data_IF_278123472175
#
_entry.id   IF_278123472175
#
_cell.length_a   1.000
_cell.length_b   1.000
_cell.length_c   1.000
_cell.angle_alpha   90.00
_cell.angle_beta   90.00
_cell.angle_gamma   90.00
#
_symmetry.space_group_name_H-M   'P 1'
#
loop_
_entity.id
_entity.type
_entity.pdbx_description
1 polymer ?
#
# COMPACT_ATOMS: atom_id res chain seq x y z
N UNK A 1 1.46 12.73 8.68
CA UNK A 1 1.63 11.49 8.35
C UNK A 1 2.58 11.39 7.25
N UNK A 2 3.29 10.86 6.99
CA UNK A 2 4.64 10.29 5.53
C UNK A 2 4.58 8.84 5.50
N UNK A 3 5.59 8.98 4.26
CA UNK A 3 5.48 7.49 3.19
C UNK A 3 6.77 7.00 4.32
N UNK A 4 7.10 5.78 4.29
CA UNK A 4 8.10 4.62 4.64
C UNK A 4 8.45 4.50 3.16
N UNK A 5 9.52 4.56 2.63
CA UNK A 5 10.01 4.23 1.18
C UNK A 5 10.46 2.58 1.72
N UNK A 6 9.66 2.04 0.39
CA UNK A 6 10.01 0.52 0.84
C UNK A 6 11.09 0.23 -0.42
N UNK A 7 11.93 -0.50 -0.24
CA UNK A 7 13.38 -0.32 -0.30
C UNK A 7 14.00 -1.90 -0.45
N UNK A 8 13.53 -2.52 0.27
CA UNK A 8 14.05 -3.77 0.53
C UNK A 8 13.28 -5.03 0.74
N UNK A 9 13.65 -5.99 0.79
CA UNK A 9 13.16 -7.31 0.82
C UNK A 9 12.85 -7.48 2.82
N UNK A 10 14.00 -7.35 3.80
CA UNK A 10 13.74 -7.17 5.06
C UNK A 10 12.63 -6.36 5.46
N UNK A 11 11.55 -5.17 4.84
CA UNK A 11 11.11 -4.44 5.43
C UNK A 11 9.50 -5.15 4.74
N UNK A 12 9.75 -6.42 3.88
CA UNK A 12 8.44 -6.78 3.44
C UNK A 12 8.05 -8.06 4.55
N UNK A 13 9.40 -8.30 5.01
CA UNK A 13 9.36 -9.37 5.87
C UNK A 13 8.73 -8.89 7.27
N UNK A 14 9.28 -7.64 7.62
CA UNK A 14 8.65 -6.52 8.79
C UNK A 14 7.44 -6.64 8.88
N UNK A 15 6.49 -6.52 7.58
CA UNK A 15 5.29 -5.92 7.05
C UNK A 15 4.42 -7.52 7.65
N UNK A 16 5.38 -8.98 7.17
CA UNK A 16 4.48 -9.61 7.23
C UNK A 16 4.68 -10.07 8.89
N UNK A 17 5.47 -9.53 9.95
CA UNK A 17 5.37 -9.93 11.65
C UNK A 17 4.57 -9.09 12.14
N UNK A 18 4.58 -8.17 11.12
CA UNK A 18 3.84 -6.69 12.42
C UNK A 18 3.02 -6.58 12.83
N UNK A 19 2.70 -6.66 14.28
CA UNK A 19 0.84 -6.92 14.35
C UNK A 19 -0.05 -5.09 14.43
N UNK A 20 -0.91 -5.55 13.51
CA UNK A 20 -1.78 -4.10 13.43
C UNK A 20 -1.37 -3.93 12.37
N UNK A 21 -1.42 -2.31 11.99
CA UNK A 21 -1.83 -2.40 10.38
C UNK A 21 -0.65 -1.67 9.58
N UNK A 22 -0.65 -1.83 8.39
CA UNK A 22 0.18 -1.16 7.31
C UNK A 22 -0.16 -0.95 6.04
N UNK A 23 -0.07 -0.20 5.44
CA UNK A 23 -0.54 0.09 3.55
C UNK A 23 0.82 0.26 3.19
N UNK A 24 0.44 -0.77 1.80
CA UNK A 24 1.69 -0.87 1.35
C UNK A 24 1.24 0.00 -0.31
N UNK A 25 1.59 1.11 -0.81
CA UNK A 25 0.92 1.89 -2.21
C UNK A 25 1.90 1.34 -3.33
N UNK A 26 1.56 1.11 -4.15
CA UNK A 26 2.84 0.72 -5.34
C UNK A 26 2.59 2.00 -6.46
N UNK A 27 3.47 2.61 -6.69
CA UNK A 27 3.41 3.70 -7.26
C UNK A 27 4.37 3.80 -9.01
N UNK A 28 3.73 4.02 -10.14
CA UNK A 28 4.90 3.82 -11.14
C UNK A 28 4.48 5.89 -11.69
N UNK A 29 5.84 6.12 -11.29
CA UNK A 29 6.28 7.55 -11.66
C UNK A 29 6.00 8.24 -12.85
N UNK A 30 6.13 6.87 -13.90
CA UNK A 30 5.48 7.16 -15.56
C UNK A 30 3.68 7.44 -15.70
N UNK A 31 3.28 6.81 -14.53
CA UNK A 31 1.67 7.24 -14.90
C UNK A 31 1.02 8.17 -14.22
N UNK A 32 0.22 8.95 -15.20
CA UNK A 32 -0.52 9.69 -14.58
C UNK A 32 -1.44 9.47 -13.73
N UNK A 33 -2.20 8.26 -13.98
CA UNK A 33 -3.47 7.60 -13.11
C UNK A 33 -3.05 7.50 -11.97
N UNK A 34 -1.45 6.81 -11.70
CA UNK A 34 -0.70 6.21 -10.77
C UNK A 34 -0.90 7.94 -9.40
N UNK A 35 -0.11 8.86 -10.34
CA UNK A 35 0.16 10.13 -9.49
C UNK A 35 -1.05 10.77 -8.87
N UNK A 36 -2.26 10.38 -9.81
CA UNK A 36 -3.37 10.95 -9.07
C UNK A 36 -3.79 10.02 -7.75
N UNK A 37 -4.01 9.16 -7.61
CA UNK A 37 -4.40 8.20 -6.78
C UNK A 37 -3.70 8.30 -5.70
N UNK A 38 -1.92 8.67 -5.87
CA UNK A 38 -1.40 9.15 -4.75
C UNK A 38 -1.79 10.26 -4.06
N UNK A 39 -2.28 11.21 -4.90
CA UNK A 39 -2.51 12.52 -4.35
C UNK A 39 -3.85 12.65 -3.76
N UNK A 40 -5.00 11.72 -4.49
CA UNK A 40 -6.16 11.49 -3.45
C UNK A 40 -6.01 10.86 -2.40
N UNK A 41 -5.36 9.96 -2.44
CA UNK A 41 -5.01 9.35 -0.91
C UNK A 41 -4.28 10.25 0.05
N UNK A 42 -3.52 10.66 -0.14
CA UNK A 42 -2.55 11.83 0.21
C UNK A 42 -3.98 13.08 1.23
N UNK A 43 -4.67 13.45 0.02
CA UNK A 43 -5.44 14.46 0.38
C UNK A 43 -6.52 13.99 2.09
N UNK A 44 -6.50 12.66 2.03
CA UNK A 44 -7.66 12.22 2.74
C UNK A 44 -7.04 11.43 3.82
N UNK A 45 -5.57 11.25 3.72
CA UNK A 45 -4.80 9.83 4.92
C UNK A 45 -5.01 10.24 6.14
N UNK A 46 -4.76 11.72 6.68
CA UNK A 46 -5.38 11.86 7.93
C UNK A 46 -6.24 11.42 8.62
N UNK A 47 -7.56 11.07 8.06
CA UNK A 47 -8.59 10.27 8.33
C UNK A 47 -8.38 8.83 8.85
N UNK A 48 -6.91 8.76 8.53
CA UNK A 48 -6.68 7.14 8.74
C UNK A 48 -5.93 6.87 10.27
N UNK A 49 -5.87 6.13 11.15
CA UNK A 49 -5.26 5.85 12.57
C UNK A 49 -3.87 6.42 12.47
N UNK A 50 -3.42 7.01 13.53
CA UNK A 50 -2.20 7.34 13.72
C UNK A 50 -1.15 6.58 13.66
N UNK A 51 -0.97 5.12 13.39
CA UNK A 51 -0.36 4.27 14.43
C UNK A 51 -0.41 3.60 13.43
N UNK A 52 -0.75 3.43 12.16
CA UNK A 52 -0.62 3.18 10.35
C UNK A 52 0.30 3.10 9.73
N UNK A 53 1.65 2.54 9.84
CA UNK A 53 2.58 2.75 9.00
C UNK A 53 2.26 2.79 7.17
N UNK A 54 2.86 3.64 6.57
CA UNK A 54 2.20 3.81 5.22
C UNK A 54 3.77 3.52 4.78
N UNK A 55 3.40 2.53 3.81
CA UNK A 55 4.94 2.28 2.88
C UNK A 55 4.58 2.27 1.18
N UNK A 56 5.56 3.35 0.55
CA UNK A 56 5.49 4.01 -0.87
C UNK A 56 6.90 2.88 -1.57
N UNK A 57 5.75 2.00 -2.58
CA UNK A 57 7.01 1.18 -3.26
C UNK A 57 7.12 2.23 -4.69
N UNK A 58 8.40 2.60 -5.35
CA UNK A 58 8.12 2.63 -6.60
C UNK A 58 8.47 1.64 -7.44
N UNK A 59 7.21 1.18 -8.24
CA UNK A 59 7.37 0.00 -8.48
C UNK A 59 8.82 -0.03 -9.97
N UNK A 60 8.79 1.07 -10.73
CA UNK A 60 9.20 0.91 -11.78
C UNK A 60 10.92 1.09 -11.34
N UNK A 61 11.72 1.61 -10.13
CA UNK A 61 12.74 1.00 -9.43
C UNK A 61 13.03 0.18 -8.73
N UNK A 62 11.50 -0.73 -7.80
CA UNK A 62 12.06 -1.88 -7.10
C UNK A 62 11.04 -2.96 -7.86
N UNK A 63 11.08 -3.39 -9.02
CA UNK A 63 9.79 -4.59 -9.67
C UNK A 63 9.72 -5.72 -9.13
N UNK A 64 11.13 -6.27 -8.53
CA UNK A 64 11.25 -7.73 -7.59
C UNK A 64 10.56 -7.58 -6.45
N UNK A 65 10.56 -6.06 -5.91
CA UNK A 65 9.91 -6.13 -4.94
C UNK A 65 8.40 -6.37 -4.74
N UNK A 66 8.29 -5.50 -5.87
CA UNK A 66 6.57 -5.58 -6.40
C UNK A 66 5.87 -6.86 -6.70
N UNK A 67 6.94 -7.95 -7.03
CA UNK A 67 6.67 -9.00 -7.50
C UNK A 67 6.46 -10.17 -6.42
N UNK A 68 7.44 -9.62 -5.35
CA UNK A 68 7.54 -10.27 -3.51
C UNK A 68 6.51 -10.21 -3.60
N UNK A 69 5.81 -8.91 -3.43
CA UNK A 69 4.78 -8.30 -2.91
C UNK A 69 3.21 -8.96 -3.08
N UNK A 70 3.24 -9.64 -4.44
CA UNK A 70 2.09 -9.82 -5.16
C UNK A 70 2.20 -11.07 -4.72
N UNK A 71 2.95 -11.64 -4.47
CA UNK A 71 3.54 -13.25 -4.16
C UNK A 71 3.32 -13.56 -3.29
N UNK A 72 3.78 -12.73 -1.70
CA UNK A 72 3.85 -12.88 -0.18
C UNK A 72 2.13 -12.76 0.35
N UNK A 73 1.72 -11.47 -0.20
CA UNK A 73 0.69 -11.42 0.36
C UNK A 73 -0.77 -11.89 -0.67
N UNK A 74 -0.25 -12.92 -1.71
CA UNK A 74 -1.64 -13.47 -2.27
C UNK A 74 -2.23 -12.43 -2.92
N UNK A 75 -1.90 -11.56 -3.45
CA UNK A 75 -2.98 -10.20 -4.73
C UNK A 75 -2.00 -10.34 -6.07
N UNK A 76 -3.53 -10.49 -6.83
CA UNK A 76 -3.18 -10.10 -8.41
C UNK A 76 -1.89 -8.66 -8.32
N UNK A 77 -1.01 -8.76 -9.15
CA UNK A 77 -0.33 -7.58 -9.13
C UNK A 77 -1.01 -6.81 -10.23
N UNK A 78 -1.23 -5.13 -9.34
CA UNK A 78 -1.49 -3.87 -10.26
C UNK A 78 -0.73 -2.56 -9.98
N UNK A 79 -1.02 -1.61 -10.92
CA UNK A 79 -0.48 -0.12 -10.56
C UNK A 79 -1.40 0.43 -11.39
N UNK A 80 -1.62 2.02 -10.60
CA UNK A 80 -1.47 2.15 -9.10
C UNK A 80 -1.92 0.85 -8.01
N UNK A 81 -0.90 0.57 -7.09
CA UNK A 81 -2.15 -0.62 -5.78
C UNK A 81 -1.58 -0.44 -4.89
N UNK A 82 -3.15 -0.32 -3.99
CA UNK A 82 -2.85 0.09 -2.34
C UNK A 82 -3.60 -1.57 -1.74
N UNK A 83 -2.34 -1.82 -0.56
CA UNK A 83 -2.52 -2.89 -0.36
C UNK A 83 -2.96 -2.45 1.53
N UNK A 84 -3.86 -3.17 1.82
CA UNK A 84 -4.33 -2.76 3.54
C UNK A 84 -3.75 -4.08 4.00
N UNK A 85 -3.03 -3.98 4.94
CA UNK A 85 -2.58 -5.42 5.69
C UNK A 85 -2.70 -5.18 7.27
N UNK A 86 -3.55 -5.97 7.79
CA UNK A 86 -3.67 -6.50 9.12
C UNK A 86 -2.72 -7.38 9.45
N UNK A 87 -2.03 -7.54 10.75
CA UNK A 87 -1.44 -8.62 11.29
C UNK A 87 -0.51 -9.25 10.51
N UNK A 88 -0.23 -8.73 9.27
CA UNK A 88 0.64 -9.44 8.05
C UNK A 88 -0.17 -10.07 7.03
N UNK A 89 -1.54 -10.13 7.01
CA UNK A 89 -2.48 -9.88 5.98
C UNK A 89 -2.82 -9.00 4.99
N UNK A 90 -2.84 -9.40 3.59
CA UNK A 90 -3.74 -8.38 3.17
C UNK A 90 -5.29 -8.28 3.08
N UNK A 91 -5.90 -7.17 3.88
CA UNK A 91 -7.36 -7.84 3.86
C UNK A 91 -7.83 -6.89 2.78
N UNK A 92 -7.71 -6.38 1.94
CA UNK A 92 -8.12 -5.04 1.31
C UNK A 92 -7.04 -4.73 0.26
N UNK A 93 -7.57 -4.82 -1.56
CA UNK A 93 -6.51 -4.51 -2.14
C UNK A 93 -7.34 -4.03 -3.23
N UNK A 94 -6.81 -2.42 -3.45
CA UNK A 94 -7.41 -1.73 -4.68
C UNK A 94 -6.67 -1.10 -5.67
N UNK A 95 -7.62 -1.21 -6.51
CA UNK A 95 -6.62 -0.45 -7.85
C UNK A 95 -7.25 0.56 -8.60
N UNK A 96 -6.00 1.31 -9.52
CA UNK A 96 -6.24 2.53 -10.52
C UNK A 96 -7.11 3.56 -9.87
N UNK A 97 -8.21 4.19 -10.46
CA UNK A 97 -9.31 4.77 -9.59
C UNK A 97 -10.16 4.23 -8.59
N UNK A 98 -9.72 2.90 -7.97
CA UNK A 98 -10.79 2.79 -7.15
C UNK A 98 -9.80 2.64 -5.43
N UNK A 99 -8.80 2.97 -5.40
CA UNK A 99 -7.93 3.25 -4.40
C UNK A 99 -8.47 4.67 -3.40
N UNK A 100 -8.90 4.45 -2.16
CA UNK A 100 -9.50 5.41 -1.33
C UNK A 100 -9.29 5.22 -0.31
N UNK A 101 -9.38 6.23 0.67
CA UNK A 101 -8.78 6.04 2.18
C UNK A 101 -10.41 5.90 2.60
N UNK A 102 -11.55 6.23 1.99
CA UNK A 102 -13.00 5.86 2.61
C UNK A 102 -12.96 4.60 2.80
N UNK A 103 -12.70 3.51 1.75
CA UNK A 103 -13.29 2.07 1.29
C UNK A 103 -11.91 1.14 2.77
N UNK A 104 -10.87 2.33 2.55
CA UNK A 104 -9.84 1.19 3.87
C UNK A 104 -10.14 1.52 5.42
N UNK A 105 -10.79 2.95 5.29
CA UNK A 105 -11.07 3.07 6.74
C UNK A 105 -12.38 1.86 6.85
N UNK A 106 -13.18 1.87 5.90
CA UNK A 106 -14.32 0.83 6.11
C UNK A 106 -14.22 -0.72 6.50
N UNK A 107 -12.88 -0.91 5.76
CA UNK A 107 -12.20 -2.26 6.22
C UNK A 107 -11.92 -2.37 7.23
N UNK A 108 -10.96 -1.09 7.86
CA UNK A 108 -10.49 -1.09 9.60
C UNK A 108 -11.35 -1.47 10.64
N UNK A 109 -12.34 -0.77 10.42
CA UNK A 109 -13.46 -0.98 11.04
C UNK A 109 -14.44 -2.43 11.09
N UNK A 110 -14.51 -3.35 10.10
CA UNK A 110 -14.65 -4.61 10.04
C UNK A 110 -14.28 -5.34 11.06
#
# INVERSE_FOLDING_TARGET
MRWIQLETAEQIKQIQQNPGYSVIFKHSTRCSISMMAKRKFELDWTDLPEDISLYFLDLIKYRELSSQIAHDFHVHHESPQLLLIKDGECILDQSHSDISVEEALESLES
#
